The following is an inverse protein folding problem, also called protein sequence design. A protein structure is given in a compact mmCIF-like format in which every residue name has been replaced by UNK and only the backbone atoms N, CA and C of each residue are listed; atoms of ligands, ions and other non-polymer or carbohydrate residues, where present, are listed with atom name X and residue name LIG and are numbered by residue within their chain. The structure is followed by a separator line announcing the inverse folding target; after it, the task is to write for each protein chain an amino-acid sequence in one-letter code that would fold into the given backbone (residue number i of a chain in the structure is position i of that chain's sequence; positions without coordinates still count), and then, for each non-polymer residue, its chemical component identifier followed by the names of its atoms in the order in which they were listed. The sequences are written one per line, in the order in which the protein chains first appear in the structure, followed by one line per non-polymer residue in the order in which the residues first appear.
data_IF_762644189627
#
_entry.id   IF_762644189627
#
_cell.length_a   1.000
_cell.length_b   1.000
_cell.length_c   1.000
_cell.angle_alpha   90.00
_cell.angle_beta   90.00
_cell.angle_gamma   90.00
#
_symmetry.space_group_name_H-M   'P 1'
#
loop_
_entity.id
_entity.type
_entity.pdbx_description
1 polymer ?
#
# COMPACT_ATOMS: atom_id res chain seq x y z
N UNK A 1 -2.28 -38.10 -56.98
CA UNK A 1 -3.46 -38.30 -55.78
C UNK A 1 -3.07 -38.50 -54.60
N UNK A 2 -3.90 -37.71 -54.21
CA UNK A 2 -3.70 -38.07 -52.00
C UNK A 2 -4.26 -36.73 -51.72
N UNK A 3 -5.85 -37.04 -51.26
CA UNK A 3 -6.61 -35.93 -50.84
C UNK A 3 -6.29 -36.60 -49.32
N UNK A 4 -5.80 -35.42 -48.61
CA UNK A 4 -6.40 -35.13 -46.65
C UNK A 4 -6.55 -34.15 -46.41
N UNK A 5 -8.09 -34.36 -45.91
CA UNK A 5 -9.22 -33.05 -45.74
C UNK A 5 -9.05 -33.33 -44.34
N UNK A 6 -7.90 -32.52 -43.78
CA UNK A 6 -7.87 -31.74 -42.04
C UNK A 6 -8.74 -30.83 -41.76
N UNK A 7 -9.70 -31.18 -41.31
CA UNK A 7 -11.13 -30.53 -41.20
C UNK A 7 -10.24 -28.92 -40.10
N UNK A 8 -11.01 -27.78 -40.64
CA UNK A 8 -10.96 -26.77 -39.50
C UNK A 8 -11.11 -26.90 -38.49
N UNK A 9 -10.04 -26.79 -37.65
CA UNK A 9 -9.97 -26.25 -36.10
C UNK A 9 -10.04 -24.60 -36.29
N UNK A 10 -11.36 -23.59 -36.00
CA UNK A 10 -11.27 -22.40 -36.08
C UNK A 10 -10.91 -22.31 -34.41
N UNK A 11 -9.70 -22.54 -33.69
CA UNK A 11 -9.63 -22.15 -33.17
C UNK A 11 -9.89 -20.59 -32.71
N UNK A 12 -11.06 -20.41 -32.07
CA UNK A 12 -11.66 -19.46 -31.06
C UNK A 12 -10.46 -19.02 -30.60
N UNK A 13 -9.25 -18.48 -30.79
CA UNK A 13 -8.60 -17.22 -29.74
C UNK A 13 -9.67 -16.48 -28.82
N UNK A 14 -9.72 -16.55 -27.65
CA UNK A 14 -10.11 -15.44 -26.95
C UNK A 14 -9.03 -14.75 -26.45
N UNK A 15 -9.15 -13.53 -27.47
CA UNK A 15 -8.38 -12.52 -27.21
C UNK A 15 -8.15 -12.18 -25.71
N UNK A 16 -6.97 -12.14 -25.32
CA UNK A 16 -6.37 -11.56 -23.98
C UNK A 16 -5.72 -10.32 -24.62
N UNK A 17 -6.42 -9.36 -25.24
CA UNK A 17 -6.16 -7.99 -25.35
C UNK A 17 -6.52 -6.88 -24.44
N UNK A 18 -7.10 -7.45 -23.32
CA UNK A 18 -7.20 -6.14 -21.80
C UNK A 18 -5.90 -6.76 -21.21
N UNK A 19 -4.60 -5.67 -21.46
CA UNK A 19 -3.92 -4.78 -20.78
C UNK A 19 -5.09 -4.32 -19.72
N UNK A 20 -4.33 -4.76 -18.80
CA UNK A 20 -5.01 -4.00 -17.35
C UNK A 20 -5.44 -2.75 -17.20
N UNK A 21 -6.64 -2.18 -17.68
CA UNK A 21 -7.42 -1.19 -17.75
C UNK A 21 -6.78 -0.07 -17.00
N UNK A 22 -5.59 0.88 -17.54
CA UNK A 22 -5.18 1.89 -16.25
C UNK A 22 -6.37 2.40 -15.51
N UNK A 23 -5.61 2.63 -14.09
CA UNK A 23 -6.53 2.54 -12.67
C UNK A 23 -6.84 4.44 -13.33
N UNK A 24 -8.25 4.50 -13.46
CA UNK A 24 -8.76 5.70 -13.32
C UNK A 24 -8.61 6.77 -11.65
N UNK A 25 -8.53 8.17 -12.51
CA UNK A 25 -7.74 8.95 -11.62
C UNK A 25 -8.66 9.22 -9.90
N UNK A 26 -9.75 8.74 -9.88
CA UNK A 26 -10.33 8.43 -8.92
C UNK A 26 -10.15 6.89 -8.39
N UNK A 27 -9.71 5.76 -8.76
CA UNK A 27 -8.87 5.05 -8.16
C UNK A 27 -7.01 5.21 -7.35
N UNK A 28 -6.63 5.84 -8.39
CA UNK A 28 -5.34 6.38 -7.97
C UNK A 28 -5.65 7.30 -6.93
N UNK A 29 -6.33 8.70 -6.70
CA UNK A 29 -6.79 9.51 -5.20
C UNK A 29 -6.99 8.36 -4.47
N UNK A 30 -8.06 7.65 -4.66
CA UNK A 30 -8.63 6.96 -3.50
C UNK A 30 -7.12 5.67 -2.90
N UNK A 31 -6.62 4.95 -3.64
CA UNK A 31 -5.88 4.13 -3.37
C UNK A 31 -4.59 4.85 -2.40
N UNK A 32 -4.74 6.20 -3.41
CA UNK A 32 -2.83 7.14 -2.90
C UNK A 32 -3.67 7.79 -0.98
N UNK A 33 -5.04 7.77 -0.86
CA UNK A 33 -5.35 7.96 0.23
C UNK A 33 -5.55 6.96 1.53
N UNK A 34 -5.91 6.03 1.29
CA UNK A 34 -5.67 4.91 1.86
C UNK A 34 -4.47 4.10 2.36
N UNK A 35 -3.40 4.82 1.44
CA UNK A 35 -1.64 4.88 1.64
C UNK A 35 -1.64 5.66 2.86
N UNK A 36 -1.69 6.93 2.49
CA UNK A 36 -1.88 8.08 3.42
C UNK A 36 -2.62 7.53 5.02
N UNK A 37 -3.71 7.11 5.44
CA UNK A 37 -4.70 6.83 6.31
C UNK A 37 -4.37 5.56 7.19
N UNK A 38 -3.54 4.66 6.04
CA UNK A 38 -2.76 3.62 7.11
C UNK A 38 -1.75 4.13 7.53
N UNK A 39 -0.62 4.69 6.94
CA UNK A 39 0.49 5.52 7.64
C UNK A 39 0.06 6.02 9.00
N UNK A 40 -0.74 7.11 8.50
CA UNK A 40 -1.27 7.84 9.80
C UNK A 40 -2.15 7.28 11.15
N UNK A 41 -2.92 5.58 10.72
CA UNK A 41 -3.49 4.94 11.75
C UNK A 41 -2.01 4.39 12.16
N UNK A 42 -1.05 3.50 11.69
CA UNK A 42 -0.38 2.56 12.37
C UNK A 42 0.91 4.03 13.17
N UNK A 43 1.10 5.35 12.70
CA UNK A 43 1.71 6.00 13.90
C UNK A 43 1.18 6.00 14.84
N UNK A 44 -0.40 6.11 14.93
CA UNK A 44 -1.31 6.26 16.07
C UNK A 44 -1.23 4.93 16.92
N UNK A 45 -1.28 3.89 15.91
CA UNK A 45 -1.39 2.69 16.95
C UNK A 45 -0.03 2.88 17.65
N UNK A 46 1.28 2.66 16.82
CA UNK A 46 2.58 3.01 18.13
C UNK A 46 2.55 3.99 18.76
N UNK A 47 1.82 5.10 18.70
CA UNK A 47 1.86 6.24 20.34
C UNK A 47 1.28 5.43 21.15
N UNK A 48 0.05 4.62 21.18
CA UNK A 48 -1.22 4.33 21.99
C UNK A 48 -0.20 3.12 22.70
N UNK A 49 0.79 2.17 22.13
CA UNK A 49 1.91 0.99 22.96
C UNK A 49 2.62 1.93 23.52
N UNK A 50 3.09 3.19 23.38
CA UNK A 50 3.54 4.22 23.99
C UNK A 50 3.33 4.44 25.32
N UNK A 51 2.00 4.99 25.43
CA UNK A 51 1.75 5.69 26.19
C UNK A 51 0.97 4.39 27.30
N UNK A 52 0.07 3.80 26.88
CA UNK A 52 0.06 2.22 27.27
C UNK A 52 1.01 1.69 28.23
N UNK A 53 2.60 1.77 27.35
CA UNK A 53 3.64 1.86 28.38
C UNK A 53 4.65 2.56 29.38
N UNK A 54 3.56 3.65 29.67
CA UNK A 54 4.19 4.69 30.45
C UNK A 54 4.95 5.58 29.93
N UNK A 55 5.18 5.50 28.27
CA UNK A 55 6.48 6.39 27.66
C UNK A 55 5.57 7.43 27.18
N UNK A 56 5.84 8.91 27.28
CA UNK A 56 5.54 10.04 26.61
C UNK A 56 5.58 9.92 24.88
N UNK A 57 5.07 9.84 23.87
CA UNK A 57 5.23 10.21 22.30
C UNK A 57 5.84 11.34 22.39
N UNK A 58 7.33 11.54 21.70
CA UNK A 58 8.12 12.61 21.31
C UNK A 58 8.58 11.98 20.15
N UNK A 59 9.08 13.36 19.11
CA UNK A 59 9.52 12.99 17.40
C UNK A 59 10.87 12.24 17.93
N UNK A 60 11.73 12.58 18.91
CA UNK A 60 13.13 11.40 18.61
C UNK A 60 12.06 10.52 18.96
N UNK A 61 11.86 9.92 19.69
CA UNK A 61 11.20 8.42 20.05
C UNK A 61 10.49 7.82 18.80
N UNK A 62 9.43 8.66 18.65
CA UNK A 62 8.63 8.16 17.07
C UNK A 62 9.58 8.12 15.97
N UNK A 63 10.87 8.78 15.93
CA UNK A 63 12.19 8.99 15.09
C UNK A 63 13.00 7.51 15.30
N UNK A 64 13.55 7.35 16.23
CA UNK A 64 13.98 5.68 16.39
C UNK A 64 13.27 4.53 16.35
N UNK A 65 11.57 4.57 16.26
CA UNK A 65 11.13 3.46 16.11
C UNK A 65 10.94 3.49 14.71
N UNK A 66 10.67 4.57 13.95
CA UNK A 66 10.51 4.67 12.69
C UNK A 66 12.00 3.91 12.01
N UNK A 67 12.95 4.44 12.25
CA UNK A 67 14.57 4.19 11.81
C UNK A 67 14.61 2.79 12.40
N UNK A 68 14.25 1.53 13.47
CA UNK A 68 14.31 0.21 13.48
C UNK A 68 13.01 -0.57 12.68
N UNK A 69 12.36 0.00 11.81
CA UNK A 69 10.98 -0.31 11.13
C UNK A 69 12.27 -1.33 9.86
N UNK A 70 11.46 -2.55 9.19
CA UNK A 70 12.03 -2.81 8.27
C UNK A 70 11.95 -2.08 6.64
N UNK A 71 12.74 -1.72 5.85
CA UNK A 71 12.79 -0.97 4.52
C UNK A 71 11.55 -1.23 3.97
N UNK A 72 10.97 -2.63 3.73
CA UNK A 72 10.20 -2.96 3.18
C UNK A 72 8.64 -2.38 4.19
N UNK A 73 8.82 -1.83 5.26
CA UNK A 73 7.27 -1.59 6.11
C UNK A 73 7.43 0.37 5.71
N UNK A 74 8.89 0.91 5.41
CA UNK A 74 9.36 2.23 4.77
C UNK A 74 8.60 2.30 3.91
N UNK A 75 8.60 1.68 3.04
CA UNK A 75 8.32 1.70 1.31
C UNK A 75 6.62 1.29 1.55
N UNK A 76 5.98 1.03 2.46
CA UNK A 76 4.70 1.05 2.58
C UNK A 76 4.17 2.03 2.74
N UNK A 77 4.72 2.61 3.96
CA UNK A 77 4.37 3.85 4.98
C UNK A 77 4.82 5.44 4.43
N UNK A 78 4.13 6.47 4.35
CA UNK A 78 4.55 7.36 3.89
C UNK A 78 4.78 8.13 5.32
N UNK A 79 6.64 8.29 5.85
CA UNK A 79 7.17 8.65 7.14
C UNK A 79 6.69 9.84 7.50
N UNK A 80 6.78 11.12 6.76
CA UNK A 80 5.81 12.26 7.50
C UNK A 80 4.36 11.83 8.13
N UNK A 81 3.22 10.92 7.14
CA UNK A 81 2.10 10.66 7.93
C UNK A 81 2.18 9.57 9.18
N UNK A 82 3.39 9.03 9.39
CA UNK A 82 3.31 8.44 10.18
C UNK A 82 3.95 8.63 11.45
N UNK A 83 4.98 9.75 11.46
CA UNK A 83 5.83 10.71 12.25
C UNK A 83 4.19 11.59 12.69
N UNK A 84 3.50 11.87 11.92
CA UNK A 84 2.22 12.73 12.66
C UNK A 84 1.60 11.94 13.19
N UNK A 85 0.88 10.67 12.80
CA UNK A 85 0.01 9.81 13.99
C UNK A 85 1.15 9.16 14.97
N UNK A 86 2.31 9.40 15.11
CA UNK A 86 3.06 9.05 16.01
C UNK A 86 3.45 9.83 17.21
N UNK A 87 3.85 10.86 16.81
CA UNK A 87 4.65 11.97 17.54
C UNK A 87 3.69 13.35 17.74
N UNK A 88 2.70 13.68 16.57
CA UNK A 88 1.55 14.22 16.99
C UNK A 88 0.25 14.55 18.06
N UNK A 89 0.31 15.35 18.57
CA UNK A 89 -0.94 15.36 19.60
C UNK A 89 -2.55 15.39 19.09
N UNK A 90 -3.03 14.29 20.25
CA UNK A 90 -4.70 14.07 19.28
C UNK A 90 -5.02 15.12 18.93
N UNK A 91 -5.93 15.54 18.33
CA UNK A 91 -6.85 16.68 18.02
C UNK A 91 -8.04 16.49 18.75
#
# INVERSE_FOLDING_TARGET
MCAAVVAGVILLWPAPDTAPTAPTSDQIKASARARLDASLKEGRTTRQVMLESGKTPSDELCQILWDRKPHSEQQELRYAMWMHGCAGSPQ
#
